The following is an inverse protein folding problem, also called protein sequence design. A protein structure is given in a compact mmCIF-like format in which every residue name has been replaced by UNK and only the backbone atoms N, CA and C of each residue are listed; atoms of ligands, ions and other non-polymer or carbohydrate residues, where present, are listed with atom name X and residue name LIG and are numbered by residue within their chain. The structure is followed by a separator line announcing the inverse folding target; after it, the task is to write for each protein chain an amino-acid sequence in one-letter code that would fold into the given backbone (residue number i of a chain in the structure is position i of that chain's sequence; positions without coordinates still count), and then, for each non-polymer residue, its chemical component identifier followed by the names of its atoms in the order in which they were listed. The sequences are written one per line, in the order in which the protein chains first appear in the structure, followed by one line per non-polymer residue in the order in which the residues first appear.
data_IF_654168608148
#
_entry.id   IF_654168608148
#
_cell.length_a   1.000
_cell.length_b   1.000
_cell.length_c   1.000
_cell.angle_alpha   90.00
_cell.angle_beta   90.00
_cell.angle_gamma   90.00
#
_symmetry.space_group_name_H-M   'P 1'
#
loop_
_entity.id
_entity.type
_entity.pdbx_description
1 polymer ?
#
# COMPACT_ATOMS: atom_id res chain seq x y z
N UNK A 1 -1.80 11.09 -38.57
CA UNK A 1 -0.46 10.93 -38.00
C UNK A 1 -0.53 10.22 -36.63
N UNK A 2 -0.68 8.76 -36.48
CA UNK A 2 -0.90 8.18 -34.95
C UNK A 2 0.15 8.34 -34.26
N UNK A 3 0.06 9.71 -33.17
CA UNK A 3 1.19 9.51 -32.01
C UNK A 3 0.60 8.01 -31.49
N UNK A 4 1.92 6.88 -31.91
CA UNK A 4 2.34 5.98 -31.15
C UNK A 4 3.09 6.59 -29.69
N UNK A 5 1.97 6.42 -28.55
CA UNK A 5 2.03 6.26 -27.15
C UNK A 5 2.94 5.37 -27.05
N UNK A 6 4.01 5.42 -26.59
CA UNK A 6 5.30 4.49 -26.26
C UNK A 6 4.41 3.97 -25.29
N UNK A 7 4.00 3.05 -24.38
CA UNK A 7 3.43 2.96 -23.22
C UNK A 7 4.93 2.52 -22.44
N UNK A 8 4.83 3.13 -21.30
CA UNK A 8 6.26 3.16 -20.83
C UNK A 8 6.08 1.62 -19.95
N UNK A 9 6.80 0.83 -20.31
CA UNK A 9 6.58 -0.61 -18.97
C UNK A 9 8.12 -0.42 -18.32
N UNK A 10 8.36 -1.15 -17.45
CA UNK A 10 9.18 -1.47 -16.88
C UNK A 10 9.63 -2.81 -16.31
N UNK A 11 10.45 -3.29 -16.74
CA UNK A 11 10.74 -4.72 -16.12
C UNK A 11 11.32 -4.76 -14.54
N UNK A 12 10.51 -5.69 -13.78
CA UNK A 12 10.65 -6.06 -12.11
C UNK A 12 10.93 -6.97 -12.03
N UNK A 13 11.72 -7.99 -10.87
CA UNK A 13 12.29 -8.61 -10.31
C UNK A 13 11.10 -8.91 -9.17
N UNK A 14 10.16 -10.18 -8.35
CA UNK A 14 9.42 -9.64 -6.83
C UNK A 14 10.44 -10.34 -5.97
N UNK A 15 10.95 -9.92 -5.45
CA UNK A 15 12.35 -10.09 -4.42
C UNK A 15 11.83 -11.52 -3.56
N UNK A 16 10.98 -11.65 -3.05
CA UNK A 16 9.96 -12.42 -2.53
C UNK A 16 9.15 -13.75 -3.18
N UNK A 17 9.13 -13.71 -4.29
CA UNK A 17 8.51 -14.56 -5.49
C UNK A 17 9.61 -14.69 -6.75
N UNK A 18 11.22 -15.18 -6.61
CA UNK A 18 11.63 -15.37 -7.73
C UNK A 18 11.41 -16.37 -8.57
N UNK A 19 10.20 -17.12 -8.33
CA UNK A 19 9.76 -18.28 -9.30
C UNK A 19 9.09 -17.22 -10.27
N UNK A 20 8.52 -16.49 -10.30
CA UNK A 20 7.89 -15.53 -11.15
C UNK A 20 9.12 -14.72 -12.26
N UNK A 21 10.22 -14.58 -12.10
CA UNK A 21 11.16 -14.51 -12.61
C UNK A 21 10.82 -12.60 -13.16
N UNK A 22 11.45 -12.45 -14.20
CA UNK A 22 11.00 -10.43 -14.89
C UNK A 22 9.46 -10.77 -15.43
N UNK A 23 8.46 -9.11 -14.65
CA UNK A 23 7.23 -9.11 -15.07
C UNK A 23 7.26 -8.12 -15.64
N UNK A 24 6.54 -7.48 -16.77
CA UNK A 24 6.53 -6.34 -17.30
C UNK A 24 5.14 -5.64 -16.38
N UNK A 25 5.28 -4.12 -15.54
CA UNK A 25 4.26 -3.37 -15.14
C UNK A 25 4.22 -2.41 -16.06
N UNK A 26 3.42 -1.59 -16.32
CA UNK A 26 2.79 0.03 -16.49
C UNK A 26 3.77 0.67 -15.20
N UNK A 27 4.29 1.29 -16.04
CA UNK A 27 5.05 2.69 -14.71
C UNK A 27 3.34 3.40 -14.00
N UNK A 28 2.43 3.40 -14.24
CA UNK A 28 1.58 4.08 -13.31
C UNK A 28 1.03 3.15 -12.45
N UNK A 29 1.65 1.70 -12.23
CA UNK A 29 1.48 0.69 -11.47
C UNK A 29 2.82 0.55 -10.52
N UNK A 30 3.28 1.41 -10.69
CA UNK A 30 5.10 1.50 -10.08
C UNK A 30 5.52 2.93 -9.31
N UNK A 31 5.67 2.75 -7.86
CA UNK A 31 6.61 3.42 -7.34
C UNK A 31 7.37 3.33 -6.33
N UNK A 32 7.99 4.67 -5.79
CA UNK A 32 9.54 4.10 -5.39
C UNK A 32 8.84 3.30 -3.48
N UNK A 33 9.98 2.01 -3.88
CA UNK A 33 9.77 1.49 -2.18
C UNK A 33 9.50 2.63 -0.99
N UNK A 34 8.40 2.16 -0.51
CA UNK A 34 7.96 3.14 1.19
C UNK A 34 9.07 3.02 1.99
N UNK A 35 9.88 4.40 2.55
CA UNK A 35 10.95 3.63 3.69
C UNK A 35 10.61 4.66 4.87
N UNK A 36 9.37 5.37 5.05
CA UNK A 36 9.34 6.29 6.18
C UNK A 36 7.76 5.33 7.24
N UNK A 37 8.02 4.71 8.38
CA UNK A 37 7.30 4.62 9.26
C UNK A 37 6.35 5.74 9.47
N UNK A 38 5.19 6.07 9.74
CA UNK A 38 4.28 6.74 10.30
C UNK A 38 4.03 6.77 11.56
N UNK A 39 4.44 7.69 12.88
CA UNK A 39 4.24 7.49 13.72
C UNK A 39 2.71 7.96 14.25
N UNK A 40 2.53 7.29 15.37
CA UNK A 40 0.69 7.37 15.72
C UNK A 40 0.68 9.51 15.27
N UNK A 41 1.40 10.19 16.10
CA UNK A 41 0.95 11.57 16.39
C UNK A 41 0.99 12.31 14.80
N UNK A 42 1.78 11.47 13.78
CA UNK A 42 1.48 11.63 12.38
C UNK A 42 0.60 11.49 11.77
N UNK A 43 -0.14 10.38 11.92
CA UNK A 43 -1.67 10.19 11.59
C UNK A 43 -2.21 10.98 11.24
N UNK A 44 -3.18 11.12 10.11
CA UNK A 44 -4.97 12.13 10.18
C UNK A 44 -5.84 11.55 9.01
N UNK A 45 -7.32 11.45 9.23
CA UNK A 45 -7.97 11.10 9.09
C UNK A 45 -7.92 12.00 7.38
N UNK A 46 -8.20 10.70 6.82
CA UNK A 46 -8.12 11.99 5.04
C UNK A 46 -7.00 11.63 4.26
N UNK A 47 -5.75 10.85 5.37
CA UNK A 47 -4.38 10.52 4.72
C UNK A 47 -4.78 9.08 4.07
N UNK A 48 -4.29 9.05 2.80
CA UNK A 48 -4.17 7.31 2.07
C UNK A 48 -2.16 7.19 2.55
N UNK A 49 -2.48 5.80 2.76
CA UNK A 49 -1.36 5.29 3.82
C UNK A 49 -1.20 3.89 3.79
N UNK A 50 0.18 3.10 3.64
CA UNK A 50 -0.05 2.05 3.25
C UNK A 50 0.01 1.43 3.95
N UNK A 51 -1.02 0.12 4.47
CA UNK A 51 -1.15 -0.71 5.81
C UNK A 51 -0.93 -1.96 5.32
N UNK A 52 -0.50 -2.72 6.37
CA UNK A 52 -0.40 -4.55 6.41
C UNK A 52 -1.78 -4.84 6.71
N UNK A 53 -2.19 -5.82 6.15
CA UNK A 53 -4.08 -5.71 6.43
C UNK A 53 -4.24 -7.30 5.89
N UNK A 54 -4.93 -7.86 6.50
CA UNK A 54 -5.29 -9.23 6.27
C UNK A 54 -6.54 -9.30 5.80
N UNK A 55 -6.99 -9.62 4.56
CA UNK A 55 -8.41 -9.27 4.23
C UNK A 55 -9.30 -10.59 4.68
N UNK A 56 -9.20 -11.78 4.66
CA UNK A 56 -9.34 -13.58 4.94
C UNK A 56 -9.67 -12.98 6.57
N UNK A 57 -8.64 -12.67 7.05
CA UNK A 57 -8.22 -12.83 9.06
C UNK A 57 -7.91 -11.25 9.36
N UNK A 58 -8.33 -10.64 9.61
CA UNK A 58 -8.04 -9.09 10.47
C UNK A 58 -6.91 -9.25 11.51
N UNK A 59 -6.64 -10.41 11.97
CA UNK A 59 -5.76 -10.10 13.61
C UNK A 59 -4.68 -11.06 13.17
N UNK A 60 -4.51 -11.15 11.47
CA UNK A 60 -3.05 -11.42 11.16
C UNK A 60 -2.49 -10.78 10.46
N UNK A 61 -1.03 -10.83 9.97
CA UNK A 61 -0.09 -10.37 9.15
C UNK A 61 -0.59 -10.85 7.54
N UNK A 62 -1.22 -9.41 6.81
CA UNK A 62 -1.91 -10.14 5.02
C UNK A 62 -1.00 -9.47 4.46
N UNK A 63 -1.56 -8.35 3.05
CA UNK A 63 -0.28 -7.65 2.17
C UNK A 63 -0.63 -6.31 2.63
N UNK A 64 0.37 -5.83 1.75
CA UNK A 64 0.21 -4.08 1.57
C UNK A 64 -0.74 -3.46 1.25
N UNK A 65 -1.58 -2.91 1.49
CA UNK A 65 -2.43 -2.43 0.47
C UNK A 65 -2.71 -0.33 0.71
N UNK A 66 -3.24 0.07 -0.12
CA UNK A 66 -3.19 1.83 0.08
C UNK A 66 -4.81 1.63 0.86
N UNK A 67 -4.91 2.52 1.89
CA UNK A 67 -5.72 2.88 2.54
C UNK A 67 -5.89 4.07 2.89
N UNK A 68 -7.13 4.77 3.20
CA UNK A 68 -7.67 5.83 3.71
C UNK A 68 -8.32 5.75 5.26
N UNK A 69 -7.02 6.51 6.33
CA UNK A 69 -7.32 6.99 7.33
C UNK A 69 -8.89 7.39 7.49
N UNK A 70 -9.93 6.51 8.28
CA UNK A 70 -11.24 6.94 8.70
C UNK A 70 -11.61 7.47 10.31
N UNK A 71 -11.24 7.22 10.97
CA UNK A 71 -10.51 7.02 12.30
C UNK A 71 -9.73 6.84 12.84
N UNK A 72 -8.97 7.45 13.87
CA UNK A 72 -8.17 7.06 14.57
C UNK A 72 -8.38 7.52 16.27
N UNK A 73 -8.59 6.75 17.43
CA UNK A 73 -9.01 6.69 18.47
C UNK A 73 -8.01 5.93 19.60
N UNK A 74 -7.25 6.93 20.20
CA UNK A 74 -6.53 6.81 21.35
C UNK A 74 -7.33 6.20 22.56
N UNK A 75 -7.32 4.77 23.06
CA UNK A 75 -8.33 4.68 24.06
C UNK A 75 -7.87 4.36 25.48
N UNK A 76 -6.47 4.07 25.44
CA UNK A 76 -5.54 4.59 26.57
C UNK A 76 -4.10 4.51 25.70
N UNK A 77 -2.92 4.92 26.86
CA UNK A 77 -1.55 4.96 26.50
C UNK A 77 -1.10 3.93 25.34
N UNK A 78 -1.38 2.43 25.62
CA UNK A 78 -1.44 1.52 24.67
C UNK A 78 -2.31 0.80 24.14
N UNK A 79 -3.73 1.35 24.45
CA UNK A 79 -4.45 0.88 22.56
C UNK A 79 -4.96 2.21 22.40
N UNK A 80 -4.31 1.80 20.76
CA UNK A 80 -4.89 2.80 20.06
C UNK A 80 -5.50 2.52 18.49
N UNK A 81 -6.68 2.47 17.67
CA UNK A 81 -7.43 2.01 17.38
C UNK A 81 -7.44 2.75 15.91
N UNK A 82 -6.74 2.45 15.02
CA UNK A 82 -7.19 2.97 13.21
C UNK A 82 -7.73 2.14 12.54
N UNK A 83 -8.83 2.72 11.88
CA UNK A 83 -9.74 2.39 10.94
C UNK A 83 -9.08 3.34 9.88
N UNK A 84 -9.58 2.27 8.59
CA UNK A 84 -8.95 2.38 7.22
C UNK A 84 -10.19 2.17 6.55
N UNK A 85 -10.41 2.60 5.50
CA UNK A 85 -10.76 2.38 4.11
C UNK A 85 -9.89 1.17 3.02
N UNK A 86 -9.63 0.50 3.13
CA UNK A 86 -9.27 -0.29 2.40
C UNK A 86 -9.43 -0.38 0.87
N UNK A 87 -8.44 0.54 -0.13
CA UNK A 87 -8.54 0.38 -1.47
C UNK A 87 -8.01 -0.81 -2.10
N UNK A 88 -9.23 -1.36 -2.74
CA UNK A 88 -9.30 -2.45 -3.64
C UNK A 88 -9.17 -2.07 -5.07
N UNK A 89 -8.12 -2.32 -5.74
CA UNK A 89 -8.25 -1.60 -7.40
C UNK A 89 -9.12 -1.80 -8.39
#
# INVERSE_FOLDING_TARGET
MSLNLKREQSSLEISWYPENGIIEMDTKNLRPRARTILKWSELKVGDVVMVNYNVEDPEERGFWFDAEITSLREISRTNKEVHAKILLG
#
